data_IF_067578262608
#
_entry.id   IF_067578262608
#
_cell.length_a   1.000
_cell.length_b   1.000
_cell.length_c   1.000
_cell.angle_alpha   90.00
_cell.angle_beta   90.00
_cell.angle_gamma   90.00
#
_symmetry.space_group_name_H-M   'P 1'
#
loop_
_entity.id
_entity.type
_entity.pdbx_description
1 polymer ?
#
# COMPACT_ATOMS: atom_id res chain seq x y z
N UNK A 1 69.10 -14.68 -54.83
CA UNK A 1 67.98 -15.54 -53.91
C UNK A 1 67.56 -14.27 -52.45
N UNK A 2 68.28 -13.72 -51.97
CA UNK A 2 67.58 -12.48 -50.54
C UNK A 2 66.34 -12.02 -50.69
N UNK A 3 65.82 -11.57 -52.09
CA UNK A 3 64.79 -10.62 -52.52
C UNK A 3 63.53 -11.55 -52.63
N UNK A 4 63.91 -12.86 -53.31
CA UNK A 4 62.38 -13.55 -53.34
C UNK A 4 61.67 -13.75 -52.31
N UNK A 5 62.60 -14.54 -51.30
CA UNK A 5 62.00 -15.01 -49.97
C UNK A 5 61.58 -13.64 -48.90
N UNK A 6 62.68 -12.78 -49.30
CA UNK A 6 61.76 -11.36 -48.48
C UNK A 6 60.38 -10.87 -49.43
N UNK A 7 59.55 -11.04 -50.34
CA UNK A 7 58.69 -10.74 -51.01
C UNK A 7 57.59 -12.09 -50.46
N UNK A 8 58.09 -13.11 -50.79
CA UNK A 8 57.41 -14.13 -50.13
C UNK A 8 56.58 -14.31 -48.90
N UNK A 9 57.93 -13.86 -47.88
CA UNK A 9 57.73 -13.60 -46.29
C UNK A 9 56.57 -12.21 -46.38
N UNK A 10 56.66 -11.15 -46.69
CA UNK A 10 55.49 -9.92 -47.01
C UNK A 10 54.20 -10.47 -47.53
N UNK A 11 54.32 -11.36 -48.19
CA UNK A 11 53.07 -11.75 -49.02
C UNK A 11 52.52 -13.20 -48.04
N UNK A 12 52.91 -13.65 -47.31
CA UNK A 12 52.30 -15.36 -46.58
C UNK A 12 51.55 -14.40 -45.32
N UNK A 13 52.38 -13.12 -44.43
CA UNK A 13 52.01 -12.75 -43.21
C UNK A 13 50.80 -11.64 -43.76
N UNK A 14 50.74 -11.19 -44.48
CA UNK A 14 49.71 -10.33 -44.91
C UNK A 14 48.56 -11.62 -45.24
N UNK A 15 48.31 -12.58 -46.14
CA UNK A 15 47.34 -13.70 -46.09
C UNK A 15 47.22 -14.23 -44.55
N UNK A 16 47.84 -14.12 -43.83
CA UNK A 16 47.71 -15.27 -42.33
C UNK A 16 47.23 -13.73 -41.63
N UNK A 17 47.28 -12.31 -42.08
CA UNK A 17 46.41 -11.84 -41.05
C UNK A 17 45.38 -11.45 -41.56
N UNK A 18 44.85 -11.81 -42.98
CA UNK A 18 43.94 -11.47 -43.57
C UNK A 18 42.91 -13.10 -42.96
N UNK A 19 43.53 -13.91 -43.27
CA UNK A 19 42.89 -15.40 -42.64
C UNK A 19 41.95 -15.21 -40.82
N UNK A 20 42.78 -14.63 -40.25
CA UNK A 20 43.02 -14.64 -38.74
C UNK A 20 41.92 -13.26 -38.75
N UNK A 21 41.75 -12.05 -39.36
CA UNK A 21 40.97 -11.16 -39.39
C UNK A 21 39.33 -11.35 -39.70
N UNK A 22 39.39 -12.50 -41.16
CA UNK A 22 38.40 -13.44 -40.99
C UNK A 22 37.89 -14.29 -40.03
N UNK A 23 38.48 -14.86 -39.59
CA UNK A 23 38.16 -15.55 -38.41
C UNK A 23 37.77 -14.73 -37.05
N UNK A 24 38.44 -13.62 -36.83
CA UNK A 24 37.80 -12.67 -35.75
C UNK A 24 36.37 -12.14 -35.50
N UNK A 25 36.56 -11.26 -36.74
CA UNK A 25 35.09 -10.42 -37.20
C UNK A 25 34.21 -11.19 -36.77
N UNK A 26 33.95 -11.89 -37.05
CA UNK A 26 32.43 -12.58 -37.06
C UNK A 26 32.22 -13.24 -35.32
N UNK A 27 33.37 -13.66 -34.57
CA UNK A 27 33.17 -13.88 -33.21
C UNK A 27 33.04 -12.29 -32.44
N UNK A 28 33.75 -11.50 -33.11
CA UNK A 28 33.79 -10.38 -32.29
C UNK A 28 32.32 -9.68 -32.47
N UNK A 29 31.39 -9.70 -33.65
CA UNK A 29 30.16 -9.59 -34.07
C UNK A 29 29.15 -10.16 -33.01
N UNK A 30 29.42 -11.03 -33.00
CA UNK A 30 28.39 -12.29 -32.13
C UNK A 30 28.56 -12.21 -30.90
N UNK A 31 29.62 -11.54 -30.24
CA UNK A 31 30.46 -11.35 -28.96
C UNK A 31 29.79 -9.89 -28.18
N UNK A 32 29.30 -8.83 -29.46
CA UNK A 32 28.86 -7.90 -29.28
C UNK A 32 27.34 -7.81 -29.52
N UNK A 33 26.88 -8.48 -29.95
CA UNK A 33 25.40 -8.38 -30.29
C UNK A 33 24.73 -9.36 -29.11
N UNK A 34 25.53 -10.78 -28.92
CA UNK A 34 25.59 -11.01 -27.03
C UNK A 34 25.05 -10.66 -26.30
N UNK A 35 26.11 -10.08 -26.03
CA UNK A 35 26.10 -9.01 -24.60
C UNK A 35 25.47 -7.71 -24.66
N UNK A 36 25.01 -7.10 -25.70
CA UNK A 36 23.92 -6.17 -25.76
C UNK A 36 22.83 -6.80 -25.51
N UNK A 37 21.71 -7.81 -26.19
CA UNK A 37 21.17 -9.07 -26.00
C UNK A 37 20.61 -9.12 -24.41
N UNK A 38 21.87 -10.28 -23.71
CA UNK A 38 21.64 -10.55 -22.55
C UNK A 38 21.60 -9.17 -21.63
N UNK A 39 22.28 -8.03 -21.45
CA UNK A 39 22.42 -7.12 -21.16
C UNK A 39 20.63 -6.46 -21.20
N UNK A 40 20.07 -6.54 -21.89
CA UNK A 40 18.82 -5.68 -22.48
C UNK A 40 17.66 -6.81 -21.88
N UNK A 41 18.14 -8.07 -22.09
CA UNK A 41 16.86 -9.04 -21.16
C UNK A 41 16.90 -9.18 -20.14
N UNK A 42 18.64 -8.78 -19.42
CA UNK A 42 18.33 -8.86 -17.78
C UNK A 42 17.79 -7.65 -17.16
N UNK A 43 17.98 -6.07 -17.84
CA UNK A 43 17.38 -5.07 -17.67
C UNK A 43 15.74 -5.02 -17.61
N UNK A 44 15.28 -5.36 -18.80
CA UNK A 44 13.86 -5.96 -18.56
C UNK A 44 13.77 -6.82 -17.98
N UNK A 45 13.36 -7.76 -17.62
CA UNK A 45 13.45 -8.73 -16.62
C UNK A 45 13.30 -8.01 -15.00
N UNK A 46 14.84 -6.73 -14.71
CA UNK A 46 14.91 -6.19 -13.69
C UNK A 46 13.55 -5.12 -13.40
N UNK A 47 13.61 -4.50 -14.44
CA UNK A 47 12.28 -3.44 -14.82
C UNK A 47 11.26 -3.99 -14.06
N UNK A 48 10.58 -5.22 -15.20
CA UNK A 48 9.26 -6.17 -14.89
C UNK A 48 8.95 -6.50 -13.57
N UNK A 49 9.78 -7.08 -12.82
CA UNK A 49 9.87 -7.29 -11.22
C UNK A 49 9.66 -5.70 -10.29
N UNK A 50 10.30 -5.03 -10.52
CA UNK A 50 9.71 -3.96 -9.66
C UNK A 50 8.67 -3.26 -10.35
N UNK A 51 8.06 -3.41 -11.35
CA UNK A 51 6.63 -2.84 -12.21
C UNK A 51 5.84 -4.11 -11.33
N UNK A 52 5.94 -5.17 -11.58
CA UNK A 52 5.12 -5.98 -10.82
C UNK A 52 5.09 -5.85 -9.40
N UNK A 53 6.05 -5.98 -8.79
CA UNK A 53 5.98 -5.48 -7.04
C UNK A 53 5.21 -4.07 -6.83
N UNK A 54 5.07 -3.28 -7.58
CA UNK A 54 4.90 -1.78 -7.38
C UNK A 54 3.28 -2.13 -8.09
N UNK A 55 2.66 -2.54 -8.88
CA UNK A 55 1.14 -3.01 -8.73
C UNK A 55 0.78 -3.37 -7.92
N UNK A 56 1.25 -5.20 -7.51
CA UNK A 56 1.23 -5.61 -5.94
C UNK A 56 0.62 -4.67 -5.27
N UNK A 57 1.62 -4.01 -4.39
CA UNK A 57 1.64 -2.85 -3.39
C UNK A 57 0.47 -1.76 -3.77
N UNK A 58 0.20 -1.45 -4.64
CA UNK A 58 -0.99 -0.88 -5.38
C UNK A 58 -2.25 -1.54 -5.56
N UNK A 59 -2.67 -2.54 -5.64
CA UNK A 59 -3.04 -3.07 -5.56
C UNK A 59 -4.08 -3.53 -4.00
N UNK A 60 -2.97 -4.22 -3.26
CA UNK A 60 -2.57 -4.34 -1.44
C UNK A 60 -3.48 -2.94 -1.22
N UNK A 61 -2.84 -1.89 -1.69
CA UNK A 61 -3.03 -0.38 -0.98
C UNK A 61 -4.86 -0.68 -1.11
N UNK A 62 -5.32 -0.66 -2.71
CA UNK A 62 -6.46 -0.06 -3.13
C UNK A 62 -7.69 -1.31 -2.11
N UNK A 63 -7.01 -2.45 -2.22
CA UNK A 63 -7.56 -3.58 -1.19
C UNK A 63 -7.92 -2.98 0.41
N UNK A 64 -6.95 -2.65 0.67
CA UNK A 64 -7.08 -2.24 1.74
C UNK A 64 -7.98 -0.97 2.34
N UNK A 65 -7.60 -0.03 1.52
CA UNK A 65 -8.65 0.96 1.10
C UNK A 65 -9.93 1.13 1.11
N UNK A 66 -10.21 -0.25 0.40
CA UNK A 66 -11.89 -0.62 -0.19
C UNK A 66 -12.45 -1.41 1.26
N UNK A 67 -11.44 -2.09 1.54
CA UNK A 67 -11.85 -2.62 3.37
C UNK A 67 -12.23 -1.27 4.30
N UNK A 68 -11.41 -0.28 4.57
CA UNK A 68 -11.28 0.51 5.42
C UNK A 68 -13.01 1.56 5.37
N UNK A 69 -13.03 1.90 4.11
CA UNK A 69 -14.27 2.37 3.70
C UNK A 69 -15.43 1.63 3.77
N UNK A 70 -15.71 0.00 3.38
CA UNK A 70 -16.63 -0.44 3.67
C UNK A 70 -16.59 -1.07 5.23
N UNK A 71 -16.13 -0.71 6.02
CA UNK A 71 -15.67 -1.00 7.24
C UNK A 71 -16.37 0.40 7.89
N UNK A 72 -16.19 1.72 7.75
CA UNK A 72 -16.57 2.54 8.13
C UNK A 72 -18.04 2.78 7.72
N UNK A 73 -18.38 2.46 6.36
CA UNK A 73 -19.87 2.41 6.15
C UNK A 73 -20.74 1.58 6.92
N UNK A 74 -20.28 0.70 7.19
CA UNK A 74 -20.84 -0.59 7.74
C UNK A 74 -21.28 0.21 9.25
N UNK A 75 -20.02 0.18 9.70
CA UNK A 75 -20.34 1.39 11.28
C UNK A 75 -21.11 2.03 11.27
N UNK A 76 -21.14 3.09 10.36
CA UNK A 76 -21.78 4.47 10.14
C UNK A 76 -23.51 4.01 9.80
N UNK A 77 -23.60 2.43 9.46
CA UNK A 77 -24.54 2.93 9.10
C UNK A 77 -25.77 1.48 10.35
N UNK A 78 -25.00 1.50 11.35
CA UNK A 78 -25.65 0.57 12.38
C UNK A 78 -26.76 1.53 12.87
N UNK A 79 -27.28 0.61 13.93
CA UNK A 79 -28.55 1.21 14.74
C UNK A 79 -28.36 2.32 15.59
N UNK A 80 -27.19 2.43 16.26
CA UNK A 80 -26.99 2.90 17.31
C UNK A 80 -26.54 4.37 17.28
N UNK A 81 -25.96 4.52 15.69
CA UNK A 81 -25.50 5.63 15.02
C UNK A 81 -26.55 6.79 15.11
N UNK A 82 -28.18 6.34 14.39
CA UNK A 82 -28.88 7.03 14.51
C UNK A 82 -29.92 7.37 15.28
N UNK A 83 -29.42 6.44 16.67
CA UNK A 83 -30.36 6.36 17.86
C UNK A 83 -29.64 7.48 18.88
N UNK A 84 -28.41 7.35 18.85
CA UNK A 84 -27.74 8.67 19.53
C UNK A 84 -28.01 9.87 18.98
N UNK A 85 -28.54 10.35 17.61
CA UNK A 85 -29.22 11.40 16.97
C UNK A 85 -30.49 12.11 17.31
N UNK A 86 -31.33 10.45 17.79
CA UNK A 86 -32.79 10.73 17.68
C UNK A 86 -33.00 11.10 19.62
N UNK A 87 -32.09 10.23 20.57
CA UNK A 87 -32.09 10.03 21.95
C UNK A 87 -31.29 11.75 22.20
N UNK A 88 -30.81 12.02 21.46
CA UNK A 88 -30.16 13.55 21.57
C UNK A 88 -31.16 14.90 21.41
N UNK A 89 -32.33 14.19 20.37
CA UNK A 89 -32.86 15.49 19.96
C UNK A 89 -34.54 15.15 20.61
N UNK A 90 -34.31 14.23 21.53
CA UNK A 90 -35.52 13.86 22.41
C UNK A 90 -35.20 14.17 23.96
N UNK A 91 -34.48 14.51 24.25
CA UNK A 91 -34.11 14.99 25.28
C UNK A 91 -33.64 13.87 26.59
N UNK A 92 -32.67 12.79 25.61
CA UNK A 92 -31.63 11.72 25.89
C UNK A 92 -32.34 10.52 26.11
N UNK A 93 -33.82 10.23 25.43
CA UNK A 93 -34.79 8.87 25.21
C UNK A 93 -34.59 8.50 23.81
N UNK A 94 -34.47 8.04 23.10
CA UNK A 94 -34.62 7.21 21.99
C UNK A 94 -36.12 6.95 21.57
N UNK A 95 -36.73 7.88 20.98
CA UNK A 95 -38.64 7.77 20.89
C UNK A 95 -38.64 6.33 20.31
N UNK A 96 -38.00 5.84 19.79
CA UNK A 96 -38.13 4.51 18.92
C UNK A 96 -38.18 3.32 19.11
N UNK A 97 -36.67 3.28 20.18
CA UNK A 97 -36.79 1.59 21.48
C UNK A 97 -37.16 2.41 22.67
N UNK A 98 -37.25 3.84 23.49
CA UNK A 98 -37.41 3.87 24.33
C UNK A 98 -36.22 4.09 25.30
N UNK A 99 -34.80 3.79 24.92
CA UNK A 99 -33.71 3.35 25.76
C UNK A 99 -33.17 4.64 26.12
N UNK A 100 -32.48 4.96 27.00
CA UNK A 100 -31.56 5.89 27.07
C UNK A 100 -30.53 6.59 26.31
N UNK A 101 -29.90 7.59 26.09
CA UNK A 101 -28.71 7.94 25.38
C UNK A 101 -27.29 7.52 25.63
N UNK A 102 -27.49 6.81 26.59
CA UNK A 102 -26.15 6.51 27.35
C UNK A 102 -25.96 4.46 27.04
N UNK A 103 -27.44 4.02 26.55
CA UNK A 103 -27.26 2.86 26.31
C UNK A 103 -26.53 2.91 24.75
N UNK A 104 -26.96 3.46 23.88
CA UNK A 104 -26.82 3.91 22.56
C UNK A 104 -25.42 4.20 22.74
N UNK A 105 -24.55 4.94 22.94
CA UNK A 105 -23.31 5.03 23.24
C UNK A 105 -22.97 4.42 23.46
N UNK A 106 -22.93 3.33 24.44
CA UNK A 106 -22.07 1.73 24.90
C UNK A 106 -22.49 0.80 24.06
N UNK A 107 -23.22 0.79 23.20
CA UNK A 107 -23.60 -0.26 22.62
C UNK A 107 -22.81 -0.20 21.29
N UNK A 108 -22.76 1.37 20.74
CA UNK A 108 -21.57 2.13 19.45
C UNK A 108 -20.41 1.70 20.07
N UNK A 109 -19.96 2.03 21.34
CA UNK A 109 -18.75 1.39 21.81
C UNK A 109 -17.98 0.38 21.57
N UNK A 110 -18.92 -0.63 21.94
CA UNK A 110 -18.84 -2.04 21.84
C UNK A 110 -18.50 -2.60 20.35
N UNK A 111 -19.46 -2.16 19.27
CA UNK A 111 -19.25 -2.60 17.99
C UNK A 111 -17.89 -1.25 18.27
N UNK A 112 -17.38 -0.69 18.02
CA UNK A 112 -15.97 -0.28 17.66
C UNK A 112 -14.96 -0.85 18.65
N UNK A 113 -14.63 -1.59 19.54
CA UNK A 113 -14.38 -2.50 20.32
C UNK A 113 -14.06 -3.54 19.54
N UNK A 114 -15.22 -4.27 19.02
CA UNK A 114 -15.47 -5.81 18.13
C UNK A 114 -14.51 -5.61 16.88
N UNK A 115 -15.12 -4.58 15.99
CA UNK A 115 -14.61 -4.28 14.93
C UNK A 115 -12.80 -4.09 15.01
N UNK A 116 -12.57 -3.24 16.00
CA UNK A 116 -10.62 -2.86 16.14
C UNK A 116 -9.88 -4.32 16.88
N UNK A 117 -10.97 -5.31 17.63
CA UNK A 117 -10.32 -6.53 18.17
C UNK A 117 -10.19 -7.41 16.78
N UNK A 118 -11.09 -7.24 15.99
CA UNK A 118 -10.57 -8.09 14.63
C UNK A 118 -9.87 -7.34 13.53
N UNK A 119 -9.72 -6.03 13.77
CA UNK A 119 -8.79 -5.48 12.74
C UNK A 119 -7.96 -4.57 13.27
N UNK A 120 -6.64 -5.55 13.90
CA UNK A 120 -5.70 -4.42 14.68
C UNK A 120 -5.02 -3.41 13.94
N UNK A 121 -5.00 -3.00 12.70
CA UNK A 121 -4.55 -1.45 12.36
C UNK A 121 -5.65 -0.42 12.59
N UNK A 122 -6.65 -0.82 13.14
CA UNK A 122 -6.93 0.78 13.66
C UNK A 122 -6.49 1.20 15.03
N UNK A 123 -5.78 2.30 14.73
CA UNK A 123 -5.87 2.56 16.31
C UNK A 123 -6.41 3.58 17.06
N UNK A 124 -7.30 3.77 16.27
CA UNK A 124 -8.42 5.35 17.29
C UNK A 124 -9.66 4.80 15.95
N UNK A 125 -11.06 4.95 16.46
CA UNK A 125 -12.33 4.82 16.18
C UNK A 125 -13.30 6.26 16.88
N UNK A 126 -13.42 6.94 16.34
CA UNK A 126 -14.42 8.22 16.62
C UNK A 126 -15.70 7.94 16.17
N UNK A 127 -16.78 8.47 16.86
CA UNK A 127 -17.84 9.15 16.06
C UNK A 127 -18.20 10.55 16.46
N UNK A 128 -17.93 11.55 15.93
CA UNK A 128 -18.39 13.13 16.05
C UNK A 128 -19.47 13.55 15.72
N UNK A 129 -20.16 14.64 16.89
CA UNK A 129 -21.29 15.36 16.54
C UNK A 129 -21.09 16.69 15.47
N UNK A 130 -21.80 17.08 14.89
CA UNK A 130 -21.70 18.43 13.38
C UNK A 130 -21.11 20.02 14.31
N UNK A 131 -20.97 19.42 15.39
CA UNK A 131 -20.13 20.74 16.19
C UNK A 131 -18.54 20.48 16.52
N UNK A 132 -18.61 19.04 16.17
CA UNK A 132 -16.82 18.19 16.34
C UNK A 132 -16.59 17.71 17.72
N UNK A 133 -17.43 17.24 18.44
CA UNK A 133 -17.90 16.99 20.11
C UNK A 133 -17.46 15.45 19.52
N UNK A 134 -16.02 14.68 20.29
CA UNK A 134 -16.21 13.56 20.26
C UNK A 134 -17.28 12.56 21.26
N UNK A 135 -18.25 12.01 20.73
CA UNK A 135 -19.73 11.38 21.01
C UNK A 135 -19.47 10.10 21.33
N UNK A 136 -18.21 9.61 20.85
CA UNK A 136 -18.09 7.59 20.90
C UNK A 136 -16.65 7.50 20.77
N UNK A 137 -15.61 7.13 21.62
CA UNK A 137 -13.73 7.18 21.15
C UNK A 137 -13.48 5.88 21.85
N UNK A 138 -13.35 5.22 21.13
CA UNK A 138 -12.37 4.00 21.41
C UNK A 138 -10.90 4.36 20.73
N UNK A 139 -9.59 4.11 21.89
CA UNK A 139 -8.69 3.91 21.19
C UNK A 139 -7.82 2.56 21.76
N UNK A 140 -7.20 2.27 21.00
CA UNK A 140 -6.08 1.06 20.49
C UNK A 140 -4.45 0.58 20.28
N UNK A 141 -4.06 0.64 21.41
CA UNK A 141 -2.77 0.67 21.58
C UNK A 141 -2.00 -0.68 21.74
N UNK A 142 -1.34 -1.20 21.47
CA UNK A 142 -0.37 -2.47 21.68
C UNK A 142 -1.31 -3.86 21.74
N UNK A 143 -2.40 -3.33 21.22
CA UNK A 143 -3.84 -4.46 20.98
C UNK A 143 -4.00 -4.44 22.71
N UNK A 144 -3.98 -3.57 23.67
CA UNK A 144 -5.03 -2.96 24.22
C UNK A 144 -6.19 -1.99 23.89
N UNK A 145 -7.38 -1.96 24.47
CA UNK A 145 -8.62 -1.11 24.01
C UNK A 145 -8.67 -0.31 25.16
N UNK A 146 -8.60 0.80 24.76
CA UNK A 146 -9.22 2.18 25.80
C UNK A 146 -10.47 2.48 25.49
N UNK A 147 -11.53 2.37 26.37
CA UNK A 147 -12.76 3.32 26.33
C UNK A 147 -13.06 4.71 26.47
N UNK A 148 -12.82 5.73 25.90
CA UNK A 148 -12.88 6.65 26.28
C UNK A 148 -14.56 7.42 26.25
N UNK A 149 -15.48 7.10 25.50
CA UNK A 149 -16.38 7.36 25.52
C UNK A 149 -17.43 7.34 27.05
N UNK A 150 -18.18 8.39 27.37
CA UNK A 150 -18.34 8.71 29.25
C UNK A 150 -17.58 9.10 30.09
N UNK A 151 -16.44 9.60 29.32
CA UNK A 151 -15.29 10.12 29.77
C UNK A 151 -14.79 11.68 29.68
N UNK A 152 -14.49 12.07 30.76
CA UNK A 152 -14.15 13.53 30.27
C UNK A 152 -12.72 13.82 29.36
N UNK A 153 -12.41 12.68 28.87
CA UNK A 153 -10.65 12.64 28.13
C UNK A 153 -11.70 12.90 26.52
N UNK A 154 -13.08 13.00 26.77
CA UNK A 154 -13.63 13.34 24.99
C UNK A 154 -13.24 15.15 24.56
N UNK A 155 -12.83 15.27 23.45
CA UNK A 155 -12.63 16.21 22.50
C UNK A 155 -12.97 17.02 22.37
N UNK A 156 -13.27 18.26 21.69
CA UNK A 156 -14.01 19.07 20.59
C UNK A 156 -12.45 19.19 19.76
N UNK A 157 -13.00 18.47 18.53
CA UNK A 157 -11.99 18.83 17.03
C UNK A 157 -11.99 19.66 16.32
N UNK A 158 -13.39 20.24 16.33
CA UNK A 158 -13.48 21.92 15.83
C UNK A 158 -12.32 23.08 16.07
N UNK A 159 -12.40 23.34 17.78
CA UNK A 159 -11.23 23.86 18.02
C UNK A 159 -9.78 23.35 17.83
N UNK A 160 -9.37 22.27 17.90
CA UNK A 160 -8.15 21.87 17.83
C UNK A 160 -7.65 22.41 16.16
N UNK A 161 -7.26 23.63 15.90
CA UNK A 161 -6.50 24.34 15.14
C UNK A 161 -5.06 24.26 15.37
#
# INVERSE_FOLDING_TARGET
>A
MRVVDLIRERLGVRLTLMFVAAAVVPVVIVGVLSFQRASDSLRNLAVAQVQQEATLTTQDLTTFLGQFSTDLLTMSNTPPVQAIIRARDNGGIDPAQNDPYEVWVNRLTQIFKANAQTKKFYQQVRYLNEDGDEMVRVDFRGGKIDIVSGTDRLQNKASAS
#
